data_IF_028689084640
#
_entry.id   IF_028689084640
#
_cell.length_a   1.000
_cell.length_b   1.000
_cell.length_c   1.000
_cell.angle_alpha   90.00
_cell.angle_beta   90.00
_cell.angle_gamma   90.00
#
_symmetry.space_group_name_H-M   'P 1'
#
loop_
_entity.id
_entity.type
_entity.pdbx_description
1 polymer ?
#
# COMPACT_ATOMS: atom_id res chain seq x y z
N UNK A 1 24.17 9.28 8.63
CA UNK A 1 22.65 8.86 8.95
C UNK A 1 22.16 7.55 9.74
N UNK A 2 23.27 6.62 9.74
CA UNK A 2 22.77 5.20 10.47
C UNK A 2 22.67 6.05 11.80
N UNK A 3 23.74 6.89 12.48
CA UNK A 3 23.66 7.02 14.00
C UNK A 3 22.97 7.79 14.22
N UNK A 4 22.01 8.52 13.01
CA UNK A 4 20.73 9.15 13.61
C UNK A 4 19.87 8.46 14.03
N UNK A 5 19.46 7.46 12.79
CA UNK A 5 18.48 6.89 12.86
C UNK A 5 18.43 5.85 14.43
N UNK A 6 20.02 5.49 14.84
CA UNK A 6 20.21 4.37 16.11
C UNK A 6 19.64 4.71 17.00
N UNK A 7 20.15 6.95 17.41
CA UNK A 7 19.96 7.33 18.39
C UNK A 7 18.56 7.76 18.30
N UNK A 8 17.67 8.06 17.32
CA UNK A 8 16.62 8.12 17.23
C UNK A 8 15.23 7.25 17.76
N UNK A 9 16.19 5.61 17.84
CA UNK A 9 15.44 4.60 18.09
C UNK A 9 15.57 4.20 19.22
N UNK A 10 16.70 4.63 19.56
CA UNK A 10 17.53 4.62 21.67
C UNK A 10 16.83 5.65 22.15
N UNK A 11 16.39 6.78 21.77
CA UNK A 11 15.05 7.42 22.00
C UNK A 11 13.74 7.31 22.37
N UNK A 12 13.19 6.72 21.20
CA UNK A 12 11.94 5.72 21.68
C UNK A 12 11.83 5.03 22.12
N UNK A 13 12.76 4.19 22.53
CA UNK A 13 12.82 3.18 23.20
C UNK A 13 13.26 3.09 24.44
N UNK A 14 13.58 4.15 24.99
CA UNK A 14 14.16 4.24 26.46
C UNK A 14 13.00 5.42 26.77
N UNK A 15 11.39 5.54 26.46
CA UNK A 15 10.18 5.92 26.83
C UNK A 15 9.39 5.47 26.36
N UNK A 16 9.41 4.34 25.37
CA UNK A 16 8.15 3.71 25.62
C UNK A 16 7.75 2.24 26.42
N UNK A 17 6.30 2.36 26.67
CA UNK A 17 5.43 1.48 27.66
C UNK A 17 6.09 0.23 27.24
N UNK A 18 5.92 -0.52 28.11
CA UNK A 18 6.01 -2.14 27.85
C UNK A 18 4.92 -2.73 27.11
N UNK A 19 5.41 -2.64 25.96
CA UNK A 19 4.15 -3.22 24.61
C UNK A 19 4.03 -2.25 23.40
N UNK A 20 4.52 -1.38 23.80
CA UNK A 20 4.66 -0.45 22.39
C UNK A 20 5.23 -0.43 21.32
N UNK A 21 6.57 -1.35 21.41
CA UNK A 21 7.29 -2.05 20.28
C UNK A 21 6.86 -3.08 20.05
N UNK A 22 6.08 -4.02 20.23
CA UNK A 22 5.20 -5.07 20.06
C UNK A 22 3.71 -4.57 19.72
N UNK A 23 3.19 -3.58 19.75
CA UNK A 23 1.97 -3.27 19.38
C UNK A 23 1.82 -2.32 18.26
N UNK A 24 3.05 -1.47 18.08
CA UNK A 24 3.80 -0.82 16.73
C UNK A 24 4.57 -1.84 15.73
N UNK A 25 4.91 -2.47 16.11
CA UNK A 25 5.62 -3.76 15.30
C UNK A 25 3.91 -4.42 14.52
N UNK A 26 3.06 -4.77 15.28
CA UNK A 26 1.80 -5.44 14.19
C UNK A 26 1.80 -4.41 13.10
N UNK A 27 1.19 -3.46 14.03
CA UNK A 27 0.33 -2.24 13.40
C UNK A 27 0.79 -2.10 12.07
N UNK A 28 2.18 -1.69 12.17
CA UNK A 28 3.45 -1.33 10.83
C UNK A 28 3.03 -2.56 9.74
N UNK A 29 2.69 -3.67 10.39
CA UNK A 29 3.08 -5.02 9.90
C UNK A 29 1.62 -5.27 8.92
N UNK A 30 0.37 -4.84 9.78
CA UNK A 30 -0.72 -5.09 9.21
C UNK A 30 -0.97 -4.10 7.94
N UNK A 31 -0.51 -3.02 8.40
CA UNK A 31 -0.78 -1.57 7.72
C UNK A 31 0.57 -2.19 6.28
N UNK A 32 1.26 -2.27 6.15
CA UNK A 32 1.88 -2.80 5.30
C UNK A 32 1.59 -3.85 4.24
N UNK A 33 1.08 -4.89 5.12
CA UNK A 33 0.45 -6.07 4.56
C UNK A 33 -0.73 -5.75 3.45
N UNK A 34 -1.50 -4.73 4.32
CA UNK A 34 -2.83 -3.88 3.43
C UNK A 34 -2.51 -3.30 2.25
N UNK A 35 -1.82 -2.54 2.24
CA UNK A 35 -0.95 -1.66 1.62
C UNK A 35 -0.52 -2.61 -0.23
N UNK A 36 0.50 -3.44 0.61
CA UNK A 36 0.64 -4.24 -0.58
C UNK A 36 -0.16 -5.31 -0.94
N UNK A 37 -1.71 -5.78 -0.87
CA UNK A 37 -2.85 -6.09 -1.09
C UNK A 37 -3.57 -4.99 -1.58
N UNK A 38 -2.95 -3.86 -1.15
CA UNK A 38 -4.15 -3.12 -2.06
C UNK A 38 -3.57 -2.88 -3.72
N UNK A 39 -2.03 -2.61 -3.50
CA UNK A 39 -0.93 -2.35 -4.86
C UNK A 39 -1.05 -3.46 -5.76
N UNK A 40 -0.85 -4.76 -5.43
CA UNK A 40 -1.26 -5.96 -6.09
C UNK A 40 -2.56 -6.30 -6.79
N UNK A 41 -3.77 -5.61 -6.27
CA UNK A 41 -4.93 -5.94 -7.12
C UNK A 41 -5.32 -5.12 -8.35
N UNK A 42 -4.25 -4.04 -8.82
CA UNK A 42 -4.35 -3.25 -9.43
C UNK A 42 -3.15 -2.85 -10.79
N UNK A 43 -3.16 -4.02 -11.33
CA UNK A 43 -1.85 -3.43 -12.49
C UNK A 43 -2.71 -3.02 -13.53
N UNK A 44 -2.48 -1.71 -13.84
CA UNK A 44 -2.77 -0.45 -14.88
C UNK A 44 -1.68 -0.91 -15.86
N UNK A 45 -2.44 -1.70 -16.99
CA UNK A 45 -1.32 -1.97 -18.37
C UNK A 45 -1.53 -0.30 -19.07
N UNK A 46 -0.83 0.67 -18.72
CA UNK A 46 -0.64 1.65 -19.55
C UNK A 46 -0.45 1.35 -21.12
N UNK A 47 -1.34 0.46 -21.96
CA UNK A 47 -1.27 0.81 -23.26
C UNK A 47 -2.66 0.10 -23.76
N UNK A 48 -3.44 1.17 -24.68
CA UNK A 48 -4.05 1.19 -25.37
C UNK A 48 -6.21 0.88 -25.25
N UNK A 49 -6.35 0.12 -24.27
CA UNK A 49 -7.52 0.21 -23.69
C UNK A 49 -7.89 0.28 -22.05
N UNK A 50 -8.62 1.48 -21.36
CA UNK A 50 -8.37 1.04 -19.87
C UNK A 50 -9.28 0.07 -19.46
N UNK A 51 -9.29 -0.91 -19.45
CA UNK A 51 -9.38 -1.86 -19.43
C UNK A 51 -9.51 -2.14 -17.63
N UNK A 52 -10.03 -2.28 -16.65
CA UNK A 52 -9.75 -2.51 -15.37
C UNK A 52 -10.14 -4.03 -15.09
N UNK A 53 -9.14 -4.84 -15.22
CA UNK A 53 -8.83 -6.37 -14.80
C UNK A 53 -8.68 -6.45 -13.15
N UNK A 54 -9.93 -7.18 -13.02
CA UNK A 54 -9.05 -7.84 -11.63
C UNK A 54 -9.09 -9.10 -11.21
N UNK A 55 -8.25 -9.82 -10.57
CA UNK A 55 -8.09 -11.61 -10.99
C UNK A 55 -9.14 -12.26 -9.83
N UNK A 56 -10.01 -11.81 -9.36
CA UNK A 56 -11.21 -12.51 -9.02
C UNK A 56 -12.09 -12.51 -9.31
N UNK A 57 -12.41 -11.14 -10.03
CA UNK A 57 -13.88 -10.59 -10.84
C UNK A 57 -13.93 -10.56 -12.24
N UNK A 58 -12.59 -10.92 -13.07
CA UNK A 58 -11.96 -10.73 -14.56
C UNK A 58 -12.05 -9.28 -14.80
N UNK A 59 -12.84 -9.11 -16.08
CA UNK A 59 -12.91 -7.66 -16.74
C UNK A 59 -13.82 -7.11 -16.32
N UNK A 60 -14.32 -5.76 -15.99
CA UNK A 60 -15.00 -5.27 -15.06
C UNK A 60 -15.50 -4.38 -16.58
N UNK A 61 -16.99 -5.39 -17.33
CA UNK A 61 -17.95 -4.73 -18.26
C UNK A 61 -18.71 -3.66 -18.21
N UNK A 62 -18.74 -3.19 -16.63
CA UNK A 62 -19.53 -1.92 -16.72
C UNK A 62 -18.20 -0.29 -16.49
N UNK A 63 -17.01 -1.08 -16.57
CA UNK A 63 -15.58 0.39 -16.44
C UNK A 63 -15.07 0.19 -17.53
N UNK A 64 -16.14 -0.13 -18.53
CA UNK A 64 -15.24 -0.25 -20.00
C UNK A 64 -15.80 1.43 -20.82
N UNK A 65 -14.65 2.16 -20.16
CA UNK A 65 -14.75 3.42 -20.97
C UNK A 65 -14.11 3.56 -22.31
N UNK A 66 -15.27 3.65 -23.04
CA UNK A 66 -14.25 4.06 -24.67
C UNK A 66 -14.04 5.19 -24.42
N UNK A 67 -12.68 5.61 -24.50
CA UNK A 67 -12.17 5.93 -25.30
C UNK A 67 -12.42 7.88 -25.71
N UNK A 68 -12.45 8.53 -24.83
CA UNK A 68 -12.52 9.57 -25.76
C UNK A 68 -12.72 11.09 -24.35
N UNK A 69 -11.61 11.99 -24.45
CA UNK A 69 -11.71 13.09 -24.09
C UNK A 69 -12.07 13.96 -25.27
N UNK A 70 -13.71 14.00 -25.39
CA UNK A 70 -13.70 15.63 -26.40
C UNK A 70 -14.85 16.09 -25.72
N UNK A 71 -14.02 17.24 -25.49
CA UNK A 71 -14.28 18.43 -25.92
C UNK A 71 -14.00 19.26 -27.13
#
# INVERSE_FOLDING_TARGET
MAEKLNDFASRLSKGAPKGLGVGGAVLFGVSAAAYGIYRSMFTVEGGHRAIMFNRIGGVDQHTIHSEGLHF
#
